data_IF_400915752086
#
_entry.id   IF_400915752086
#
_cell.length_a   1.000
_cell.length_b   1.000
_cell.length_c   1.000
_cell.angle_alpha   90.00
_cell.angle_beta   90.00
_cell.angle_gamma   90.00
#
_symmetry.space_group_name_H-M   'P 1'
#
loop_
_entity.id
_entity.type
_entity.pdbx_description
1 polymer ?
#
# COMPACT_ATOMS: atom_id res chain seq x y z
N UNK A 1 -4.38 15.38 11.10
CA UNK A 1 -4.28 16.66 10.03
C UNK A 1 -4.50 14.92 8.41
N UNK A 2 -5.64 15.10 8.13
CA UNK A 2 -6.08 13.94 6.92
C UNK A 2 -5.23 14.71 5.74
N UNK A 3 -3.91 13.77 5.24
CA UNK A 3 -3.60 14.70 3.48
C UNK A 3 -3.70 13.43 2.90
N UNK A 4 -3.57 13.76 1.41
CA UNK A 4 -3.20 12.62 0.52
C UNK A 4 -2.71 11.31 0.63
N UNK A 5 -1.73 11.35 1.17
CA UNK A 5 -1.75 9.70 2.06
C UNK A 5 -2.92 8.86 2.59
N UNK A 6 -3.07 9.52 3.44
CA UNK A 6 -3.90 9.04 4.27
C UNK A 6 -5.42 8.81 3.31
N UNK A 7 -5.70 9.25 2.42
CA UNK A 7 -6.74 9.49 1.52
C UNK A 7 -6.36 7.87 0.67
N UNK A 8 -5.35 8.04 0.13
CA UNK A 8 -4.65 7.00 -1.06
C UNK A 8 -4.57 5.84 -0.31
N UNK A 9 -4.30 5.46 1.31
CA UNK A 9 -4.07 4.64 1.99
C UNK A 9 -5.49 4.19 1.88
N UNK A 10 -6.48 5.10 2.81
CA UNK A 10 -8.55 4.76 2.80
C UNK A 10 -8.94 4.11 1.62
N UNK A 11 -8.23 4.32 -0.06
CA UNK A 11 -8.62 3.78 -0.77
C UNK A 11 -8.12 2.76 -1.60
N UNK A 12 -6.80 1.78 -0.71
CA UNK A 12 -6.05 0.73 -0.98
C UNK A 12 -6.87 -0.59 -0.03
N UNK A 13 -7.57 0.64 1.40
CA UNK A 13 -8.05 -0.33 2.07
C UNK A 13 -9.34 -0.72 2.16
N UNK A 14 -10.43 0.58 1.94
CA UNK A 14 -11.69 0.42 2.01
C UNK A 14 -11.85 -0.22 0.30
N UNK A 15 -12.85 -1.65 0.15
CA UNK A 15 -13.17 -2.01 -0.83
C UNK A 15 -14.22 -1.61 -1.42
N UNK A 16 -14.98 -0.48 -0.69
CA UNK A 16 -15.80 -0.14 -0.96
C UNK A 16 -15.50 0.77 -2.34
N UNK A 17 -14.25 1.59 -1.64
CA UNK A 17 -13.76 3.07 -2.21
C UNK A 17 -12.94 2.79 -3.55
N UNK A 18 -12.34 1.60 -3.17
CA UNK A 18 -11.68 0.48 -4.30
C UNK A 18 -12.09 -0.21 -5.66
N UNK A 19 -13.01 -0.20 -5.20
CA UNK A 19 -14.26 -0.19 -6.68
C UNK A 19 -15.61 0.44 -6.91
N UNK A 20 -15.22 1.61 -6.07
CA UNK A 20 -16.40 2.73 -6.57
C UNK A 20 -16.19 3.01 -8.00
N UNK A 21 -17.47 3.98 -8.35
CA UNK A 21 -17.57 4.40 -9.28
C UNK A 21 -16.64 5.72 -9.48
N UNK A 22 -16.17 6.14 -10.46
CA UNK A 22 -15.28 7.59 -10.89
C UNK A 22 -16.22 8.72 -9.74
N UNK A 23 -17.50 8.74 -10.15
CA UNK A 23 -17.99 10.04 -9.39
C UNK A 23 -18.11 9.80 -8.17
N UNK A 24 -18.19 8.66 -7.73
CA UNK A 24 -18.04 8.13 -6.03
C UNK A 24 -16.94 8.41 -5.52
N UNK A 25 -15.73 8.53 -6.22
CA UNK A 25 -14.59 8.74 -6.00
C UNK A 25 -14.45 10.48 -5.77
N UNK A 26 -14.94 10.89 -6.73
CA UNK A 26 -14.80 12.48 -7.01
C UNK A 26 -15.36 13.10 -5.73
N UNK A 27 -16.84 12.74 -5.50
CA UNK A 27 -17.29 13.19 -4.11
C UNK A 27 -16.80 13.01 -2.69
N UNK A 28 -15.81 11.73 -2.58
CA UNK A 28 -15.21 11.50 -1.28
C UNK A 28 -13.92 12.23 -1.27
N UNK A 29 -13.53 12.53 -2.44
CA UNK A 29 -12.05 13.02 -2.63
C UNK A 29 -12.34 15.24 -2.15
N UNK A 30 -13.53 15.24 -2.87
CA UNK A 30 -13.82 16.83 -2.12
C UNK A 30 -14.30 16.91 -1.28
N UNK A 31 -14.61 15.82 -0.07
CA UNK A 31 -14.84 16.11 0.72
C UNK A 31 -13.68 15.84 1.75
N UNK A 32 -12.73 15.56 1.30
CA UNK A 32 -11.33 15.65 2.20
C UNK A 32 -10.12 17.26 2.21
N UNK A 33 -9.90 17.59 3.41
CA UNK A 33 -9.26 19.09 2.76
C UNK A 33 -7.67 19.33 2.40
N UNK A 34 -7.85 18.45 1.25
CA UNK A 34 -6.67 18.24 0.36
C UNK A 34 -6.61 19.67 -0.68
N UNK A 35 -5.42 19.63 -1.14
CA UNK A 35 -5.40 20.53 -2.42
C UNK A 35 -5.72 20.43 -3.47
N UNK A 36 -6.50 21.30 -3.77
CA UNK A 36 -7.04 20.98 -5.12
C UNK A 36 -6.42 20.49 -6.33
N UNK A 37 -4.40 20.91 -6.76
CA UNK A 37 -3.79 20.50 -7.69
C UNK A 37 -3.39 18.70 -7.46
N UNK A 38 -3.56 18.46 -6.09
CA UNK A 38 -3.80 17.42 -6.04
C UNK A 38 -4.52 16.34 -5.91
N UNK A 39 -5.58 17.02 -6.18
CA UNK A 39 -7.42 16.42 -6.18
C UNK A 39 -7.37 15.83 -7.93
N UNK A 40 -7.07 16.79 -8.56
CA UNK A 40 -7.18 16.93 -9.88
C UNK A 40 -5.86 15.82 -10.33
N UNK A 41 -4.90 16.16 -10.15
CA UNK A 41 -3.68 14.77 -9.97
C UNK A 41 -4.47 13.40 -10.27
N UNK A 42 -4.96 13.39 -9.06
CA UNK A 42 -5.57 11.68 -8.73
C UNK A 42 -6.76 11.57 -9.59
N UNK A 43 -7.58 12.74 -9.91
CA UNK A 43 -9.01 12.29 -10.40
C UNK A 43 -8.42 11.83 -12.30
N UNK A 44 -7.23 12.31 -12.87
CA UNK A 44 -6.45 12.31 -13.88
C UNK A 44 -5.71 10.96 -14.13
N UNK A 45 -5.67 10.18 -12.55
CA UNK A 45 -4.76 9.58 -12.62
C UNK A 45 -3.50 9.41 -12.99
N UNK A 46 -2.48 10.84 -12.64
CA UNK A 46 -1.51 11.27 -12.91
C UNK A 46 -0.38 11.32 -12.18
N UNK A 47 0.42 9.56 -12.00
CA UNK A 47 0.46 9.62 -10.94
C UNK A 47 2.15 9.87 -10.93
N UNK A 48 2.96 10.46 -12.21
CA UNK A 48 3.67 11.06 -12.44
C UNK A 48 3.54 12.69 -11.90
N UNK A 49 2.69 13.00 -12.29
CA UNK A 49 2.33 14.73 -11.86
C UNK A 49 2.06 14.70 -10.29
N UNK A 50 1.22 13.90 -9.84
CA UNK A 50 1.31 13.68 -8.69
C UNK A 50 2.23 13.12 -7.49
N UNK A 51 3.37 12.50 -7.82
CA UNK A 51 4.60 12.45 -7.77
C UNK A 51 5.69 13.83 -7.57
N UNK A 52 5.48 14.40 -8.63
CA UNK A 52 5.82 15.98 -9.03
C UNK A 52 5.38 17.17 -7.85
N UNK A 53 4.03 16.83 -7.48
CA UNK A 53 3.29 18.03 -6.62
C UNK A 53 3.83 17.44 -5.12
N UNK A 54 4.60 16.11 -4.32
CA UNK A 54 4.81 15.55 -3.95
C UNK A 54 5.74 15.45 -3.49
N UNK A 55 6.83 16.38 -4.15
CA UNK A 55 8.28 16.59 -4.19
C UNK A 55 9.21 15.58 -4.44
N UNK A 56 8.25 14.38 -5.44
CA UNK A 56 9.49 12.85 -5.05
C UNK A 56 10.09 13.24 -7.01
N UNK A 57 10.93 12.65 -6.74
CA UNK A 57 11.81 13.26 -8.42
C UNK A 57 11.77 11.45 -8.71
N UNK A 58 11.98 11.55 -9.90
CA UNK A 58 12.61 10.59 -10.90
C UNK A 58 13.86 9.35 -10.11
N UNK A 59 13.02 8.14 -9.83
CA UNK A 59 13.71 7.25 -9.09
C UNK A 59 13.54 6.16 -10.23
N UNK A 60 15.06 5.42 -10.33
CA UNK A 60 15.10 4.38 -11.00
C UNK A 60 15.58 3.09 -10.61
N UNK A 61 14.06 2.48 -9.81
CA UNK A 61 13.70 0.92 -9.58
C UNK A 61 14.58 0.22 -10.31
N UNK A 62 15.69 -0.70 -9.88
CA UNK A 62 16.25 -1.63 -10.69
C UNK A 62 15.40 -3.31 -9.71
N UNK A 63 14.73 -3.77 -10.88
CA UNK A 63 14.19 -4.55 -10.30
C UNK A 63 15.09 -5.82 -10.67
N UNK A 64 16.15 -6.86 -10.08
CA UNK A 64 16.72 -7.56 -9.88
C UNK A 64 15.97 -9.02 -10.18
N UNK A 65 16.13 -9.02 -11.52
CA UNK A 65 14.98 -10.67 -11.91
C UNK A 65 15.43 -11.55 -11.06
N UNK A 66 13.92 -12.31 -10.61
CA UNK A 66 14.31 -13.43 -9.21
C UNK A 66 15.12 -14.37 -10.67
N UNK A 67 16.23 -15.27 -9.58
CA UNK A 67 17.13 -16.36 -10.58
C UNK A 67 16.07 -17.39 -10.21
N UNK A 68 15.40 -18.14 -11.39
CA UNK A 68 14.97 -19.62 -11.12
C UNK A 68 15.55 -19.71 -10.57
N UNK A 69 14.54 -20.31 -8.92
CA UNK A 69 14.90 -21.46 -8.07
C UNK A 69 14.22 -22.70 -8.55
N UNK A 70 15.45 -23.49 -8.70
CA UNK A 70 15.46 -24.63 -8.97
C UNK A 70 14.47 -25.45 -8.03
N UNK A 71 12.99 -25.54 -7.76
CA UNK A 71 12.14 -25.96 -7.52
C UNK A 71 12.41 -26.44 -5.57
N UNK A 72 12.71 -25.59 -4.64
CA UNK A 72 12.80 -25.98 -3.31
C UNK A 72 11.91 -25.09 -2.20
N UNK A 73 10.78 -25.98 -2.39
CA UNK A 73 9.51 -25.05 -1.29
C UNK A 73 9.69 -25.13 0.10
N UNK A 74 9.63 -23.69 0.81
CA UNK A 74 8.69 -23.96 2.23
C UNK A 74 8.31 -22.52 2.45
N UNK A 75 7.21 -22.83 2.26
CA UNK A 75 6.37 -21.57 3.32
C UNK A 75 6.59 -21.42 4.03
N UNK A 76 6.78 -20.36 4.75
CA UNK A 76 7.30 -20.45 6.78
C UNK A 76 6.95 -19.33 7.27
N UNK A 77 5.63 -18.54 7.04
CA UNK A 77 4.94 -17.91 7.52
C UNK A 77 4.60 -18.31 9.44
N UNK A 78 5.54 -17.57 10.03
CA UNK A 78 4.80 -17.40 11.68
C UNK A 78 5.71 -16.77 12.33
N UNK A 79 5.34 -15.64 12.90
CA UNK A 79 5.37 -14.65 13.92
C UNK A 79 4.45 -15.66 15.02
N UNK A 80 5.17 -15.64 16.26
CA UNK A 80 4.50 -15.50 18.17
C UNK A 80 5.47 -16.11 18.90
N UNK A 81 6.21 -15.42 19.15
CA UNK A 81 6.14 -15.07 21.10
C UNK A 81 6.41 -16.66 21.89
N UNK A 82 7.08 -16.62 22.44
CA UNK A 82 7.41 -16.93 24.16
C UNK A 82 6.28 -17.88 24.70
N UNK A 83 7.15 -18.93 25.12
CA UNK A 83 7.42 -19.37 27.00
C UNK A 83 7.62 -20.84 27.05
N UNK A 84 9.09 -21.29 27.49
CA UNK A 84 9.81 -22.26 28.18
C UNK A 84 8.65 -22.32 29.47
N UNK A 85 8.41 -23.48 30.56
CA UNK A 85 9.44 -24.72 30.31
C UNK A 85 8.48 -26.00 30.97
N UNK A 86 9.68 -26.81 31.17
CA UNK A 86 9.49 -27.80 31.92
C UNK A 86 8.75 -29.30 31.41
N UNK A 87 9.94 -30.25 31.98
CA UNK A 87 9.88 -31.93 32.34
C UNK A 87 9.17 -33.06 31.82
N UNK A 88 9.49 -34.15 31.35
CA UNK A 88 10.76 -35.08 31.56
C UNK A 88 10.94 -36.52 30.74
N UNK A 89 12.03 -37.01 31.00
CA UNK A 89 12.30 -38.18 29.52
C UNK A 89 11.73 -39.22 30.96
N UNK A 90 11.09 -40.32 30.19
CA UNK A 90 10.91 -41.44 30.23
C UNK A 90 10.46 -42.12 29.26
N UNK A 91 10.93 -43.53 28.57
CA UNK A 91 11.92 -44.34 28.61
C UNK A 91 12.08 -45.16 27.72
#
# INVERSE_FOLDING_TARGET
MFDVIDFLESMGQDAQLRYASSEHVVATLAAQPIDSKLRDAILAKDALGLGALLGQDSFCCYINPAKEDEAGGDSSEKDKAKKKPAQRPKK
#
